data_IF_438557951050
#
_entry.id   IF_438557951050
#
_cell.length_a   1.000
_cell.length_b   1.000
_cell.length_c   1.000
_cell.angle_alpha   90.00
_cell.angle_beta   90.00
_cell.angle_gamma   90.00
#
_symmetry.space_group_name_H-M   'P 1'
#
loop_
_entity.id
_entity.type
_entity.pdbx_description
1 polymer ?
#
# COMPACT_ATOMS: atom_id res chain seq x y z
N UNK A 1 -3.53 13.01 -24.81
CA UNK A 1 -2.78 13.12 -23.50
C UNK A 1 -2.83 11.80 -23.18
N UNK A 2 -2.26 11.04 -22.74
CA UNK A 2 -2.37 9.12 -22.26
C UNK A 2 -2.62 9.79 -20.89
N UNK A 3 -3.81 9.01 -20.41
CA UNK A 3 -4.03 8.82 -19.18
C UNK A 3 -2.72 8.45 -18.56
N UNK A 4 -2.52 9.03 -17.08
CA UNK A 4 -1.73 8.46 -16.38
C UNK A 4 -2.08 7.34 -15.48
N UNK A 5 -1.45 5.92 -15.52
CA UNK A 5 -1.56 4.81 -15.00
C UNK A 5 -1.20 4.81 -13.65
N UNK A 6 -2.26 4.64 -12.41
CA UNK A 6 -1.99 4.34 -11.16
C UNK A 6 -2.38 3.23 -10.72
N UNK A 7 -1.66 2.48 -9.81
CA UNK A 7 -1.72 0.89 -9.23
C UNK A 7 -2.07 1.83 -7.91
N UNK A 8 -2.94 1.02 -7.10
CA UNK A 8 -3.44 1.49 -6.34
C UNK A 8 -3.76 0.04 -5.23
N UNK A 9 -2.99 0.42 -4.11
CA UNK A 9 -3.28 -0.95 -2.84
C UNK A 9 -4.45 -0.95 -2.78
N UNK A 10 -4.99 -2.01 -2.86
CA UNK A 10 -6.65 -2.36 -1.91
C UNK A 10 -6.33 -3.15 -0.88
N UNK A 11 -6.74 -3.10 0.18
CA UNK A 11 -6.95 -4.02 1.18
C UNK A 11 -7.91 -4.36 1.69
N UNK A 12 -9.41 -4.31 1.43
CA UNK A 12 -10.48 -4.31 1.34
C UNK A 12 -11.40 -3.55 2.14
N UNK A 13 -10.22 -2.26 2.30
CA UNK A 13 -10.95 -0.84 4.14
C UNK A 13 -10.94 -0.02 3.12
N UNK A 14 -11.85 0.72 3.47
CA UNK A 14 -13.21 2.01 2.90
C UNK A 14 -11.97 3.18 2.67
N UNK A 15 -11.01 3.06 2.98
CA UNK A 15 -9.70 4.02 2.82
C UNK A 15 -9.26 3.84 1.41
N UNK A 16 -8.41 2.42 1.35
CA UNK A 16 -8.24 2.02 -0.42
C UNK A 16 -9.35 2.24 -1.18
N UNK A 17 -10.67 1.71 -0.88
CA UNK A 17 -11.92 1.98 -1.79
C UNK A 17 -12.30 3.44 -2.38
N UNK A 18 -12.28 4.55 -1.45
CA UNK A 18 -12.69 6.01 -1.36
C UNK A 18 -11.52 6.53 -2.35
N UNK A 19 -10.31 6.01 -1.75
CA UNK A 19 -8.87 6.59 -2.50
C UNK A 19 -8.96 5.89 -4.15
N UNK A 20 -9.28 4.54 -4.60
CA UNK A 20 -9.91 4.10 -5.65
C UNK A 20 -10.60 5.17 -6.88
N UNK A 21 -11.64 5.34 -6.30
CA UNK A 21 -12.60 6.25 -6.64
C UNK A 21 -12.45 7.59 -7.32
N UNK A 22 -11.75 8.16 -5.88
CA UNK A 22 -11.37 9.65 -6.54
C UNK A 22 -10.22 9.51 -7.56
N UNK A 23 -9.18 8.68 -7.67
CA UNK A 23 -8.45 8.84 -8.26
C UNK A 23 -8.92 8.16 -10.08
N UNK A 24 -10.12 7.89 -10.03
CA UNK A 24 -11.09 7.28 -11.03
C UNK A 24 -12.00 8.48 -11.26
N UNK A 25 -12.27 9.14 -10.24
CA UNK A 25 -13.10 10.47 -10.90
C UNK A 25 -12.42 11.66 -11.60
N UNK A 26 -10.96 11.42 -11.09
CA UNK A 26 -9.53 12.55 -11.26
C UNK A 26 -9.48 12.45 -12.96
N UNK A 27 -9.68 11.23 -13.41
CA UNK A 27 -9.12 10.89 -14.56
C UNK A 27 -7.87 9.74 -14.69
N UNK A 28 -7.36 9.38 -13.79
CA UNK A 28 -6.63 8.11 -13.87
C UNK A 28 -7.08 6.98 -14.17
N UNK A 29 -6.28 6.10 -15.35
CA UNK A 29 -6.36 4.64 -15.25
C UNK A 29 -6.05 4.09 -14.25
N UNK A 30 -6.97 3.51 -13.26
CA UNK A 30 -6.76 2.67 -11.97
C UNK A 30 -6.82 1.55 -12.46
N UNK A 31 -5.39 0.66 -11.70
CA UNK A 31 -5.89 -0.66 -11.39
C UNK A 31 -5.76 -0.98 -9.97
N UNK A 32 -6.58 -1.51 -9.57
CA UNK A 32 -6.32 -2.19 -7.69
C UNK A 32 -5.22 -3.46 -8.20
N UNK A 33 -4.77 -3.57 -6.75
CA UNK A 33 -3.34 -4.39 -6.52
C UNK A 33 -4.03 -5.28 -5.29
N UNK A 34 -4.50 -6.36 -4.37
CA UNK A 34 -4.53 -6.82 -3.73
C UNK A 34 -3.30 -7.63 -3.15
N UNK A 35 -3.00 -6.97 -2.05
CA UNK A 35 -1.68 -7.75 -1.31
C UNK A 35 -1.80 -8.91 -0.10
N UNK A 36 -1.57 -10.18 -0.46
CA UNK A 36 -1.37 -11.05 0.17
C UNK A 36 -0.18 -11.28 0.95
N UNK A 37 0.03 -10.99 1.99
CA UNK A 37 1.79 -10.51 2.74
C UNK A 37 1.35 -11.84 3.61
N UNK A 38 0.89 -12.74 4.23
CA UNK A 38 0.98 -13.41 5.07
C UNK A 38 -0.16 -14.99 4.65
N UNK A 39 0.69 -15.83 5.25
CA UNK A 39 0.11 -17.73 5.01
C UNK A 39 -0.68 -18.21 6.02
N UNK A 40 -0.24 -18.19 6.78
CA UNK A 40 -0.57 -19.49 8.50
C UNK A 40 -2.22 -19.39 8.64
N UNK A 41 -2.70 -18.72 8.46
CA UNK A 41 -3.99 -18.37 8.41
C UNK A 41 -4.94 -19.24 7.58
N UNK A 42 -4.65 -19.67 6.50
CA UNK A 42 -5.41 -20.28 5.22
C UNK A 42 -6.66 -21.48 6.03
N UNK A 43 -5.58 -22.17 6.99
CA UNK A 43 -6.82 -23.61 7.23
C UNK A 43 -7.54 -23.22 8.01
N UNK A 44 -7.93 -21.81 8.57
CA UNK A 44 -9.13 -21.78 9.61
C UNK A 44 -10.27 -21.30 8.57
N UNK A 45 -11.30 -22.06 9.41
CA UNK A 45 -12.79 -21.96 8.84
C UNK A 45 -13.31 -19.93 8.40
N UNK A 46 -12.40 -19.33 9.88
CA UNK A 46 -12.69 -17.74 9.23
C UNK A 46 -10.79 -17.17 8.66
N UNK A 47 -10.98 -17.17 7.30
CA UNK A 47 -9.91 -16.60 6.45
C UNK A 47 -9.97 -15.41 6.52
N UNK A 48 -9.76 -14.36 7.18
CA UNK A 48 -9.93 -13.02 6.99
C UNK A 48 -9.57 -12.16 5.91
N UNK A 49 -8.42 -12.84 5.47
CA UNK A 49 -7.92 -12.32 3.69
C UNK A 49 -9.09 -12.73 3.02
N UNK A 50 -9.34 -13.94 2.87
CA UNK A 50 -10.27 -13.85 2.26
C UNK A 50 -11.59 -13.28 1.80
N UNK A 51 -12.07 -12.41 2.95
CA UNK A 51 -12.90 -11.63 3.07
C UNK A 51 -12.66 -10.54 2.56
N UNK A 52 -11.43 -10.01 2.75
CA UNK A 52 -10.54 -8.76 2.71
C UNK A 52 -10.35 -8.64 0.95
N UNK A 53 -10.37 -10.15 0.57
CA UNK A 53 -10.06 -10.03 -1.06
C UNK A 53 -11.41 -9.58 -1.47
N UNK A 54 -12.49 -10.52 -1.07
CA UNK A 54 -13.88 -10.37 -1.69
C UNK A 54 -14.53 -9.22 -1.38
N UNK A 55 -14.11 -8.08 -0.23
CA UNK A 55 -14.70 -6.96 -0.12
C UNK A 55 -13.54 -6.14 -1.44
N UNK A 56 -12.47 -6.10 -1.34
CA UNK A 56 -11.89 -5.17 -2.51
C UNK A 56 -12.28 -5.69 -3.84
N UNK A 57 -12.20 -6.80 -4.80
CA UNK A 57 -12.90 -7.15 -5.44
C UNK A 57 -14.48 -6.30 -5.76
N UNK A 58 -15.16 -6.76 -4.56
CA UNK A 58 -16.69 -5.93 -5.01
C UNK A 58 -16.16 -4.32 -5.26
N UNK A 59 -15.88 -4.00 -4.22
CA UNK A 59 -15.36 -2.35 -4.87
C UNK A 59 -14.91 -2.38 -5.97
N UNK A 60 -13.95 -2.81 -7.00
CA UNK A 60 -13.02 -2.79 -7.86
C UNK A 60 -14.19 -3.43 -8.83
N UNK A 61 -15.57 -4.67 -8.35
CA UNK A 61 -16.12 -4.19 -9.83
C UNK A 61 -16.99 -2.95 -9.92
N UNK A 62 -17.98 -2.87 -8.16
CA UNK A 62 -18.68 -1.21 -8.88
C UNK A 62 -17.95 -0.21 -9.18
N UNK A 63 -16.86 0.02 -8.98
CA UNK A 63 -15.79 1.17 -9.62
C UNK A 63 -15.46 0.85 -11.23
N UNK A 64 -15.89 -0.28 -11.74
CA UNK A 64 -15.54 -0.71 -13.04
C UNK A 64 -14.15 -0.81 -13.29
N UNK A 65 -13.23 -1.33 -12.02
CA UNK A 65 -11.99 -1.01 -12.51
C UNK A 65 -11.29 -2.45 -12.29
N UNK A 66 -9.69 -2.97 -13.01
CA UNK A 66 -9.15 -4.31 -12.72
C UNK A 66 -8.38 -4.25 -11.50
N UNK A 67 -9.12 -5.17 -11.09
CA UNK A 67 -7.94 -5.61 -9.63
C UNK A 67 -7.33 -6.82 -9.75
N UNK A 68 -5.70 -7.20 -9.59
CA UNK A 68 -4.75 -8.38 -9.42
C UNK A 68 -4.73 -8.55 -7.79
N UNK A 69 -4.48 -9.76 -7.60
CA UNK A 69 -3.93 -10.31 -6.06
C UNK A 69 -2.92 -11.02 -6.21
N UNK A 70 -1.95 -10.24 -5.44
CA UNK A 70 -0.28 -10.54 -5.59
C UNK A 70 0.28 -10.95 -4.15
N UNK A 71 0.62 -12.15 -3.98
CA UNK A 71 1.37 -12.78 -2.80
C UNK A 71 2.91 -12.15 -2.76
N UNK A 72 3.00 -11.31 -1.61
CA UNK A 72 4.46 -11.15 -0.94
C UNK A 72 5.07 -11.96 0.45
N UNK A 73 4.30 -12.64 1.03
CA UNK A 73 4.03 -13.43 1.78
C UNK A 73 5.59 -13.85 2.54
N UNK A 74 6.44 -14.55 1.21
CA UNK A 74 7.94 -14.39 1.48
C UNK A 74 8.57 -13.27 1.53
N UNK A 75 8.30 -12.29 1.14
CA UNK A 75 8.74 -10.89 1.46
C UNK A 75 8.61 -10.63 2.46
N UNK A 76 7.58 -10.79 2.98
CA UNK A 76 7.08 -10.33 4.63
C UNK A 76 7.27 -10.85 5.59
N UNK A 77 7.56 -11.80 5.83
CA UNK A 77 8.28 -13.20 6.39
C UNK A 77 9.56 -12.87 6.39
N UNK A 78 10.70 -12.67 5.18
CA UNK A 78 12.11 -12.42 5.44
C UNK A 78 12.31 -10.95 6.06
N UNK A 79 11.93 -10.04 5.34
CA UNK A 79 12.20 -8.59 5.29
C UNK A 79 11.37 -7.81 6.94
N UNK A 80 10.27 -8.63 7.29
CA UNK A 80 9.83 -7.83 8.31
C UNK A 80 9.37 -8.98 10.08
N UNK A 81 8.95 -9.52 9.13
CA UNK A 81 8.67 -10.53 10.22
C UNK A 81 9.96 -11.80 11.37
N UNK A 82 10.70 -11.57 10.08
CA UNK A 82 12.36 -12.16 10.74
C UNK A 82 12.91 -11.15 11.56
N UNK A 83 12.65 -9.58 11.37
CA UNK A 83 13.54 -8.57 12.06
C UNK A 83 12.93 -8.07 13.75
N UNK A 84 11.16 -8.54 12.83
CA UNK A 84 10.41 -8.34 14.54
C UNK A 84 11.04 -9.52 15.34
N UNK A 85 11.30 -10.36 15.00
CA UNK A 85 11.72 -11.40 15.86
C UNK A 85 13.06 -11.72 16.39
N UNK A 86 13.79 -10.85 15.35
CA UNK A 86 15.50 -10.38 16.47
C UNK A 86 15.21 -9.44 17.59
N UNK A 87 14.35 -8.36 17.06
CA UNK A 87 13.98 -7.61 18.14
C UNK A 87 13.32 -7.85 19.47
N UNK A 88 12.46 -8.31 19.37
CA UNK A 88 12.11 -9.02 20.59
C UNK A 88 12.83 -10.16 21.37
N UNK A 89 13.53 -10.56 20.49
CA UNK A 89 14.60 -11.90 21.53
C UNK A 89 15.56 -10.47 21.96
N UNK A 90 16.14 -9.40 21.47
CA UNK A 90 17.01 -8.77 21.80
C UNK A 90 16.37 -7.54 23.28
N UNK A 91 15.38 -8.12 23.72
CA UNK A 91 14.65 -7.25 24.51
C UNK A 91 13.57 -5.93 24.66
N UNK A 92 13.64 -5.57 22.97
CA UNK A 92 12.94 -4.33 22.26
C UNK A 92 11.71 -4.74 21.82
N UNK A 93 10.91 -3.16 21.78
CA UNK A 93 9.92 -3.39 21.05
C UNK A 93 10.24 -3.35 19.78
N UNK A 94 9.57 -3.83 18.88
CA UNK A 94 9.59 -3.39 17.03
C UNK A 94 8.47 -2.70 16.78
N UNK A 95 8.34 -1.92 15.47
CA UNK A 95 7.08 -1.45 14.79
C UNK A 95 7.48 -2.32 13.77
N UNK A 96 6.75 -3.36 13.42
CA UNK A 96 6.65 -3.79 12.25
C UNK A 96 5.42 -3.22 11.34
N UNK A 97 5.11 -2.17 11.44
CA UNK A 97 4.11 -1.30 10.28
C UNK A 97 5.00 -0.15 9.58
N UNK A 98 6.20 0.26 10.13
CA UNK A 98 7.02 1.22 9.75
C UNK A 98 7.95 0.09 8.82
N UNK A 99 8.42 -1.12 9.07
CA UNK A 99 8.90 -2.27 8.15
C UNK A 99 8.25 -2.36 6.96
N UNK A 100 6.88 -2.43 6.88
CA UNK A 100 5.88 -3.33 6.06
C UNK A 100 5.87 -2.02 5.19
N UNK A 101 5.72 -0.98 5.41
CA UNK A 101 5.84 0.25 4.43
C UNK A 101 6.95 0.24 3.66
N UNK A 102 7.99 0.21 4.65
CA UNK A 102 9.44 0.14 3.81
C UNK A 102 9.75 -0.28 2.95
N UNK A 103 9.48 -1.75 3.31
CA UNK A 103 10.16 -3.17 2.33
C UNK A 103 9.12 -3.99 1.58
N UNK A 104 7.47 -3.74 2.04
CA UNK A 104 6.73 -4.22 0.88
C UNK A 104 6.07 -3.35 0.24
N UNK A 105 5.25 -2.23 0.87
CA UNK A 105 4.47 -1.53 0.17
C UNK A 105 4.97 -0.59 -1.03
N UNK A 106 6.02 -0.07 0.12
CA UNK A 106 6.51 1.11 -1.16
C UNK A 106 8.05 0.45 -1.70
N UNK A 107 8.09 -0.69 -1.79
CA UNK A 107 9.12 -1.47 -2.68
C UNK A 107 8.98 -2.61 -3.03
N UNK A 108 8.19 -4.17 -2.21
CA UNK A 108 7.95 -5.19 -3.22
C UNK A 108 6.72 -4.39 -4.44
N UNK A 109 5.89 -3.85 -3.86
CA UNK A 109 4.06 -3.44 -4.27
C UNK A 109 4.71 -2.20 -5.60
N UNK A 110 5.49 -0.92 -5.16
CA UNK A 110 6.33 -0.36 -5.92
C UNK A 110 6.79 -1.00 -6.89
N UNK A 111 7.53 -1.76 -7.26
CA UNK A 111 8.49 -2.57 -8.02
C UNK A 111 7.48 -3.63 -8.88
N UNK A 112 6.99 -4.06 -8.35
CA UNK A 112 5.68 -4.94 -9.31
C UNK A 112 4.72 -3.81 -10.35
N UNK A 113 4.11 -2.67 -8.81
CA UNK A 113 3.33 -1.75 -10.22
C UNK A 113 4.15 -1.35 -11.34
N UNK A 114 5.31 -0.80 -11.06
CA UNK A 114 6.04 -0.27 -12.15
C UNK A 114 6.23 -1.60 -13.30
N UNK A 115 6.57 -2.51 -12.95
CA UNK A 115 6.43 -3.63 -14.02
C UNK A 115 5.40 -3.89 -15.05
N UNK A 116 3.97 -3.40 -14.32
CA UNK A 116 2.95 -3.36 -14.84
C UNK A 116 2.88 -1.98 -15.60
N UNK A 117 3.81 -1.34 -15.69
CA UNK A 117 3.75 -0.60 -16.39
C UNK A 117 2.58 1.24 -15.62
N UNK A 118 2.68 0.98 -14.62
CA UNK A 118 2.24 2.27 -13.73
C UNK A 118 3.13 3.21 -13.28
N UNK A 119 2.35 5.00 -14.12
CA UNK A 119 2.99 5.78 -13.99
C UNK A 119 3.65 6.21 -12.53
N UNK A 120 2.42 5.54 -11.78
CA UNK A 120 2.27 6.04 -10.20
C UNK A 120 1.62 5.21 -9.44
N UNK A 121 2.01 5.18 -7.81
CA UNK A 121 1.03 4.29 -6.81
C UNK A 121 0.34 4.70 -6.13
N UNK A 122 -0.39 4.60 -5.55
CA UNK A 122 -1.46 5.05 -4.62
C UNK A 122 -1.97 4.02 -3.37
N UNK A 123 -2.40 4.49 -2.20
CA UNK A 123 -2.55 3.68 -0.81
C UNK A 123 -3.46 4.55 -0.50
N UNK A 124 -4.40 3.75 0.63
CA UNK A 124 -5.41 4.60 1.32
C UNK A 124 -4.61 5.44 2.79
N UNK A 125 -3.31 5.88 2.95
CA UNK A 125 -2.90 6.31 4.03
C UNK A 125 -3.50 7.66 3.74
N UNK A 126 -3.46 7.98 5.30
CA UNK A 126 -3.61 9.56 5.33
C UNK A 126 -2.22 10.01 5.58
N UNK A 127 -1.99 10.65 4.66
CA UNK A 127 -0.90 11.57 4.40
C UNK A 127 -0.98 11.91 3.05
N UNK A 128 0.54 13.38 3.18
CA UNK A 128 0.07 14.05 1.63
C UNK A 128 1.46 13.87 1.49
N UNK A 129 1.95 13.97 -0.19
CA UNK A 129 2.70 14.43 -1.18
C UNK A 129 2.90 15.18 -1.70
N UNK A 130 4.15 16.59 -1.58
CA UNK A 130 3.95 17.89 -2.85
C UNK A 130 5.41 17.47 -2.86
N UNK A 131 5.54 17.96 -4.56
CA UNK A 131 6.87 18.23 -5.17
C UNK A 131 6.83 19.72 -4.95
N UNK A 132 8.06 19.98 -4.09
CA UNK A 132 8.43 21.35 -3.91
C UNK A 132 9.19 22.10 -5.29
N UNK A 133 8.89 23.22 -5.39
CA UNK A 133 9.32 24.51 -6.12
C UNK A 133 10.95 23.77 -6.66
N UNK A 134 11.92 22.98 -5.58
CA UNK A 134 13.55 22.89 -5.48
C UNK A 134 13.24 21.13 -6.82
N UNK A 135 12.47 20.51 -6.93
CA UNK A 135 11.62 19.41 -7.46
C UNK A 135 12.10 17.80 -6.33
N UNK A 136 11.93 18.46 -5.34
CA UNK A 136 12.24 17.45 -3.77
C UNK A 136 11.10 17.08 -4.00
N UNK A 137 10.54 15.51 -3.51
CA UNK A 137 8.80 15.54 -3.17
C UNK A 137 9.31 15.63 -1.26
N UNK A 138 8.24 16.15 -0.84
CA UNK A 138 8.01 16.47 0.73
C UNK A 138 7.27 14.96 1.08
N UNK A 139 6.95 14.38 2.14
CA UNK A 139 6.11 13.72 2.78
C UNK A 139 5.44 14.98 4.01
N UNK A 140 4.32 15.21 3.77
CA UNK A 140 3.51 16.03 4.73
C UNK A 140 2.40 15.07 5.31
N UNK A 141 2.28 15.66 7.08
CA UNK A 141 0.92 14.99 7.69
C UNK A 141 -0.07 15.24 6.78
N UNK A 142 -1.47 14.68 7.44
CA UNK A 142 -3.02 14.58 6.68
C UNK A 142 -3.20 15.75 7.41
N UNK A 143 -4.48 16.41 6.74
CA UNK A 143 -5.50 17.59 6.81
C UNK A 143 -5.55 17.63 9.09
N UNK A 144 -6.31 16.05 8.79
CA UNK A 144 -7.08 15.85 10.13
C UNK A 144 -5.64 15.08 10.95
N UNK A 145 -5.13 15.84 11.60
CA UNK A 145 -3.91 15.13 12.20
C UNK A 145 -4.32 14.39 13.50
N UNK A 146 -5.86 14.15 13.82
CA UNK A 146 -6.29 12.86 14.81
C UNK A 146 -5.93 11.30 13.91
N UNK A 147 -5.87 11.42 12.57
CA UNK A 147 -5.97 10.44 11.68
C UNK A 147 -4.82 10.27 10.88
N UNK A 148 -3.78 11.10 11.28
CA UNK A 148 -2.61 11.14 10.46
C UNK A 148 -1.56 9.87 10.67
N UNK A 149 -1.34 9.46 9.16
CA UNK A 149 -0.26 8.03 9.17
C UNK A 149 1.06 8.39 8.79
N UNK A 150 1.11 10.13 8.87
CA UNK A 150 3.08 9.87 7.87
C UNK A 150 3.53 9.60 9.15
N UNK A 151 3.61 9.26 10.44
CA UNK A 151 4.52 8.36 11.12
C UNK A 151 5.27 7.16 11.06
N UNK A 152 4.40 6.45 9.76
CA UNK A 152 4.27 5.19 9.50
C UNK A 152 5.11 5.30 8.45
N UNK A 153 5.14 6.59 7.57
CA UNK A 153 6.36 6.74 6.08
C UNK A 153 6.93 7.33 5.92
N UNK A 154 7.36 7.44 7.66
CA UNK A 154 8.95 8.42 7.87
C UNK A 154 10.40 7.60 7.27
N UNK A 155 10.32 6.94 6.36
CA UNK A 155 11.61 5.93 6.13
C UNK A 155 11.12 5.79 4.60
N UNK A 156 10.36 6.57 4.04
CA UNK A 156 10.18 6.36 2.04
C UNK A 156 11.20 8.05 2.04
N UNK A 157 11.76 7.21 1.15
CA UNK A 157 12.78 8.07 0.20
C UNK A 157 12.21 9.09 -1.38
N UNK A 158 13.60 9.85 -1.61
CA UNK A 158 12.94 10.68 -2.79
C UNK A 158 12.32 9.74 -3.99
N UNK A 159 13.03 8.74 -4.26
CA UNK A 159 12.33 7.59 -5.48
C UNK A 159 11.28 7.30 -5.19
N UNK A 160 10.77 6.55 -4.09
CA UNK A 160 9.35 6.07 -3.95
C UNK A 160 8.27 7.47 -3.63
N UNK A 161 8.71 8.59 -2.77
CA UNK A 161 7.89 9.77 -3.01
C UNK A 161 7.57 9.88 -4.54
N UNK A 162 8.07 10.00 -5.23
CA UNK A 162 8.00 10.36 -6.62
C UNK A 162 6.47 9.72 -7.68
N UNK A 163 7.06 8.57 -7.27
CA UNK A 163 5.72 7.47 -7.61
C UNK A 163 4.90 7.21 -6.61
#
# INVERSE_FOLDING_TARGET
MSRKKVVIGMSGGVDSSVSAWLLKEQGYEVIGLFMKNWEDDDDSEYCSTRQDWIDAASVADVLGIDIEAVNFAAEYKDRVFAEFLREYQAGRTPNPDVLCNAEIKFKAFLDHAMKLGADLIATGHYARVREADSGCFELLKAVDATKDQSYFLHRLNQAQLSK
#
